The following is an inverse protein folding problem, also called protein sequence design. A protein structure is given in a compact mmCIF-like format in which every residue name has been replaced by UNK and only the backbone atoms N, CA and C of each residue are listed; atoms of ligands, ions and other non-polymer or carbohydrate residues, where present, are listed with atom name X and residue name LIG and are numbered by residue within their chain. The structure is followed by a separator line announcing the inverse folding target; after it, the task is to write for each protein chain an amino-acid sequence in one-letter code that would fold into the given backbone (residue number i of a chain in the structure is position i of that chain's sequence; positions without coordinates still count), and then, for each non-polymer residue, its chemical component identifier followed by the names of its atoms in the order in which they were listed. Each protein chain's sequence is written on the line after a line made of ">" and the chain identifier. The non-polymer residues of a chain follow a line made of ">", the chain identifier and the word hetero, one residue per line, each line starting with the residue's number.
data_IF_258393840908
#
_entry.id   IF_258393840908
#
_cell.length_a   1.000
_cell.length_b   1.000
_cell.length_c   1.000
_cell.angle_alpha   90.00
_cell.angle_beta   90.00
_cell.angle_gamma   90.00
#
_symmetry.space_group_name_H-M   'P 1'
#
loop_
_entity.id
_entity.type
_entity.pdbx_description
1 polymer ?
2 non-polymer ?
3 non-polymer ?
4 water ?
#
# COMPACT_ATOMS: atom_id res chain seq x y z
N UNK A 1 9.54 -3.10 18.03
CA UNK A 1 8.27 -2.73 17.33
C UNK A 1 7.05 -3.27 18.08
N UNK A 2 5.94 -2.54 18.01
CA UNK A 2 4.69 -2.98 18.63
C UNK A 2 3.68 -3.61 17.68
N UNK A 3 3.24 -4.83 18.02
CA UNK A 3 2.22 -5.53 17.25
C UNK A 3 0.90 -5.52 18.02
N UNK A 4 -0.19 -5.25 17.31
CA UNK A 4 -1.51 -5.22 17.95
C UNK A 4 -2.53 -5.87 17.02
N UNK A 5 -3.71 -6.19 17.54
CA UNK A 5 -4.78 -6.69 16.68
C UNK A 5 -5.69 -5.54 16.31
N UNK A 6 -5.95 -5.37 15.02
CA UNK A 6 -6.71 -4.22 14.56
C UNK A 6 -7.40 -4.55 13.24
N UNK A 7 -8.43 -3.77 12.92
CA UNK A 7 -9.16 -3.93 11.66
C UNK A 7 -8.43 -3.18 10.55
N UNK A 8 -7.92 -3.92 9.57
CA UNK A 8 -7.11 -3.31 8.52
C UNK A 8 -7.95 -2.34 7.69
N UNK A 9 -9.27 -2.56 7.58
CA UNK A 9 -10.11 -1.59 6.89
C UNK A 9 -10.29 -0.24 7.60
N UNK A 10 -10.27 -0.26 8.93
CA UNK A 10 -10.33 0.97 9.70
C UNK A 10 -9.05 1.77 9.48
N UNK A 11 -7.93 1.07 9.35
CA UNK A 11 -6.67 1.73 9.01
C UNK A 11 -6.70 2.38 7.63
N UNK A 12 -7.25 1.66 6.65
CA UNK A 12 -7.41 2.22 5.33
C UNK A 12 -8.30 3.47 5.35
N UNK A 13 -9.37 3.42 6.12
CA UNK A 13 -10.18 4.62 6.32
C UNK A 13 -9.35 5.78 6.84
N UNK A 14 -8.53 5.52 7.85
CA UNK A 14 -7.70 6.58 8.43
C UNK A 14 -6.80 7.21 7.37
N UNK A 15 -6.25 6.38 6.50
CA UNK A 15 -5.40 6.90 5.43
C UNK A 15 -6.18 7.67 4.37
N UNK A 16 -7.35 7.18 4.01
CA UNK A 16 -8.23 7.95 3.13
C UNK A 16 -8.51 9.35 3.69
N UNK A 17 -8.85 9.40 4.97
CA UNK A 17 -9.17 10.67 5.64
C UNK A 17 -7.99 11.63 5.68
N UNK A 18 -6.81 11.10 5.94
CA UNK A 18 -5.57 11.84 5.78
C UNK A 18 -5.41 12.51 4.40
N UNK A 19 -5.78 11.79 3.34
CA UNK A 19 -5.57 12.28 1.97
C UNK A 19 -6.80 12.94 1.34
N UNK A 20 -7.90 12.97 2.08
CA UNK A 20 -9.21 13.23 1.50
C UNK A 20 -9.22 14.60 0.82
N UNK A 21 -8.50 15.54 1.42
CA UNK A 21 -8.54 16.93 0.98
C UNK A 21 -7.72 17.13 -0.29
N UNK A 22 -6.53 16.53 -0.32
CA UNK A 22 -5.74 16.47 -1.55
C UNK A 22 -6.46 15.79 -2.71
N UNK A 23 -7.09 14.65 -2.44
CA UNK A 23 -7.83 13.92 -3.45
C UNK A 23 -8.95 14.78 -4.07
N UNK A 24 -9.68 15.50 -3.21
CA UNK A 24 -10.73 16.43 -3.66
C UNK A 24 -10.16 17.59 -4.48
N UNK A 25 -9.16 18.27 -3.93
CA UNK A 25 -8.53 19.39 -4.62
C UNK A 25 -8.03 19.01 -6.01
N UNK A 26 -7.64 17.74 -6.18
CA UNK A 26 -7.08 17.30 -7.44
C UNK A 26 -8.13 16.65 -8.32
N UNK A 27 -9.37 16.66 -7.83
CA UNK A 27 -10.48 16.05 -8.55
C UNK A 27 -10.19 14.60 -8.92
N UNK A 28 -9.51 13.90 -8.03
CA UNK A 28 -9.30 12.46 -8.19
C UNK A 28 -10.52 11.65 -7.75
N UNK A 29 -10.91 10.70 -8.59
CA UNK A 29 -11.95 9.74 -8.26
C UNK A 29 -11.37 8.64 -7.38
N UNK A 30 -11.80 8.58 -6.12
CA UNK A 30 -11.32 7.54 -5.21
C UNK A 30 -12.40 6.49 -4.96
N UNK A 31 -12.02 5.22 -5.08
CA UNK A 31 -12.94 4.09 -4.98
C UNK A 31 -12.37 3.07 -3.99
N UNK A 32 -13.24 2.45 -3.19
CA UNK A 32 -12.80 1.42 -2.24
C UNK A 32 -13.68 0.18 -2.33
N UNK A 33 -13.07 -0.99 -2.22
CA UNK A 33 -13.82 -2.25 -2.22
C UNK A 33 -13.20 -3.22 -1.23
N UNK A 34 -14.04 -3.97 -0.52
CA UNK A 34 -13.56 -5.03 0.36
C UNK A 34 -14.52 -6.22 0.32
N UNK A 35 -13.99 -7.41 0.57
CA UNK A 35 -14.84 -8.59 0.68
C UNK A 35 -15.06 -9.04 2.11
N UNK A 36 -14.61 -8.23 3.06
CA UNK A 36 -14.89 -8.48 4.47
C UNK A 36 -14.64 -7.21 5.27
N UNK A 37 -15.71 -6.61 5.78
CA UNK A 37 -15.57 -5.41 6.60
C UNK A 37 -14.63 -5.64 7.78
N UNK A 38 -14.70 -6.84 8.34
CA UNK A 38 -13.98 -7.16 9.56
C UNK A 38 -12.65 -7.82 9.26
N UNK A 39 -11.76 -7.07 8.63
CA UNK A 39 -10.48 -7.61 8.18
C UNK A 39 -9.44 -7.45 9.28
N UNK A 40 -9.43 -8.36 10.24
CA UNK A 40 -8.56 -8.17 11.40
C UNK A 40 -7.21 -8.87 11.23
N UNK A 41 -6.14 -8.16 11.59
CA UNK A 41 -4.79 -8.71 11.50
C UNK A 41 -4.08 -8.42 12.81
N UNK A 42 -3.02 -9.17 13.08
CA UNK A 42 -2.05 -8.79 14.12
C UNK A 42 -0.78 -8.32 13.43
N UNK A 43 -0.49 -7.04 13.53
CA UNK A 43 0.58 -6.47 12.73
C UNK A 43 1.02 -5.20 13.41
N UNK A 44 2.08 -4.60 12.88
CA UNK A 44 2.59 -3.35 13.42
C UNK A 44 1.78 -2.19 12.83
N UNK A 45 0.80 -1.69 13.59
CA UNK A 45 -0.23 -0.82 13.03
C UNK A 45 0.36 0.45 12.44
N UNK A 46 1.27 1.07 13.18
CA UNK A 46 1.90 2.30 12.70
C UNK A 46 2.65 2.08 11.38
N UNK A 47 3.33 0.93 11.28
CA UNK A 47 4.13 0.63 10.08
C UNK A 47 3.25 0.23 8.89
N UNK A 48 2.22 -0.57 9.13
CA UNK A 48 1.28 -0.85 8.04
C UNK A 48 0.58 0.43 7.56
N UNK A 49 0.24 1.31 8.50
CA UNK A 49 -0.32 2.60 8.13
C UNK A 49 0.65 3.37 7.25
N UNK A 50 1.93 3.33 7.61
CA UNK A 50 2.95 3.98 6.77
C UNK A 50 3.04 3.41 5.35
N UNK A 51 2.94 2.09 5.22
CA UNK A 51 2.89 1.48 3.88
C UNK A 51 1.73 2.05 3.08
N UNK A 52 0.55 2.06 3.68
CA UNK A 52 -0.64 2.58 2.99
C UNK A 52 -0.44 4.05 2.57
N UNK A 53 0.10 4.86 3.46
CA UNK A 53 0.38 6.27 3.17
C UNK A 53 1.37 6.42 2.01
N UNK A 54 2.44 5.62 2.02
CA UNK A 54 3.47 5.73 0.98
C UNK A 54 2.91 5.35 -0.39
N UNK A 55 2.08 4.31 -0.42
CA UNK A 55 1.45 3.86 -1.66
C UNK A 55 0.40 4.86 -2.15
N UNK A 56 -0.36 5.44 -1.23
CA UNK A 56 -1.40 6.38 -1.65
C UNK A 56 -0.78 7.68 -2.14
N UNK A 57 0.27 8.12 -1.46
CA UNK A 57 1.04 9.26 -1.96
C UNK A 57 1.59 9.03 -3.39
N UNK A 58 2.20 7.88 -3.62
CA UNK A 58 2.69 7.54 -4.97
C UNK A 58 1.55 7.51 -6.00
N UNK A 59 0.39 7.01 -5.59
CA UNK A 59 -0.77 6.88 -6.49
C UNK A 59 -1.27 8.26 -6.92
N UNK A 60 -1.36 9.18 -5.97
CA UNK A 60 -1.73 10.57 -6.26
C UNK A 60 -0.72 11.25 -7.20
N UNK A 61 0.56 11.07 -6.89
CA UNK A 61 1.62 11.64 -7.71
C UNK A 61 1.62 11.06 -9.12
N UNK A 62 1.32 9.77 -9.24
CA UNK A 62 1.29 9.09 -10.53
C UNK A 62 0.04 9.46 -11.34
N UNK A 63 -1.10 9.56 -10.67
CA UNK A 63 -2.37 9.74 -11.38
C UNK A 63 -2.64 11.20 -11.77
N UNK A 64 -2.19 12.13 -10.95
CA UNK A 64 -2.33 13.56 -11.23
C UNK A 64 -3.77 14.06 -11.26
N UNK A 65 -3.95 15.31 -11.67
CA UNK A 65 -5.27 15.94 -11.69
C UNK A 65 -6.29 15.10 -12.46
N UNK A 66 -7.50 15.02 -11.93
CA UNK A 66 -8.59 14.32 -12.59
C UNK A 66 -8.36 12.82 -12.73
N UNK A 67 -7.41 12.29 -11.96
CA UNK A 67 -7.05 10.89 -12.08
C UNK A 67 -7.98 10.01 -11.27
N UNK A 68 -7.55 8.78 -11.01
CA UNK A 68 -8.41 7.77 -10.41
C UNK A 68 -7.57 6.88 -9.50
N UNK A 69 -8.08 6.58 -8.31
CA UNK A 69 -7.40 5.66 -7.38
C UNK A 69 -8.42 4.68 -6.80
N UNK A 70 -8.06 3.40 -6.77
CA UNK A 70 -8.90 2.39 -6.14
C UNK A 70 -8.09 1.56 -5.17
N UNK A 71 -8.59 1.45 -3.94
CA UNK A 71 -8.03 0.52 -2.96
C UNK A 71 -8.98 -0.65 -2.72
N UNK A 72 -8.44 -1.87 -2.81
CA UNK A 72 -9.21 -3.09 -2.56
C UNK A 72 -8.54 -3.88 -1.45
N UNK A 73 -9.33 -4.35 -0.49
CA UNK A 73 -8.81 -5.28 0.50
C UNK A 73 -9.54 -6.61 0.42
N UNK A 74 -8.80 -7.68 0.61
CA UNK A 74 -9.35 -9.01 0.43
C UNK A 74 -8.91 -9.93 1.56
N UNK A 75 -9.89 -10.60 2.14
CA UNK A 75 -9.67 -11.62 3.15
C UNK A 75 -9.27 -12.94 2.49
N UNK A 76 -8.03 -13.36 2.69
CA UNK A 76 -7.57 -14.60 2.08
C UNK A 76 -7.28 -15.67 3.12
N UNK A 77 -7.97 -15.56 4.25
CA UNK A 77 -8.09 -16.66 5.20
C UNK A 77 -6.92 -16.77 6.18
N UNK A 78 -5.74 -17.12 5.69
CA UNK A 78 -4.54 -17.04 6.52
C UNK A 78 -3.74 -15.76 6.27
N UNK A 79 -4.16 -14.98 5.28
CA UNK A 79 -3.46 -13.73 4.96
C UNK A 79 -4.47 -12.73 4.43
N UNK A 80 -4.07 -11.46 4.40
CA UNK A 80 -4.90 -10.43 3.78
C UNK A 80 -4.14 -9.81 2.63
N UNK A 81 -4.88 -9.35 1.63
CA UNK A 81 -4.28 -8.69 0.48
C UNK A 81 -4.86 -7.29 0.34
N UNK A 82 -3.99 -6.31 0.16
CA UNK A 82 -4.42 -4.95 -0.13
C UNK A 82 -3.83 -4.51 -1.47
N UNK A 83 -4.68 -3.94 -2.33
CA UNK A 83 -4.25 -3.45 -3.64
C UNK A 83 -4.53 -1.96 -3.75
N UNK A 84 -3.54 -1.21 -4.22
CA UNK A 84 -3.71 0.22 -4.43
C UNK A 84 -3.48 0.49 -5.91
N UNK A 85 -4.55 0.77 -6.64
CA UNK A 85 -4.48 0.99 -8.09
C UNK A 85 -4.66 2.47 -8.42
N UNK A 86 -3.93 2.96 -9.42
CA UNK A 86 -4.17 4.30 -9.96
C UNK A 86 -4.17 4.24 -11.48
N UNK A 87 -4.97 5.09 -12.12
CA UNK A 87 -4.81 5.32 -13.56
C UNK A 87 -3.54 6.12 -13.82
N UNK A 88 -2.79 5.71 -14.84
CA UNK A 88 -1.52 6.36 -15.13
C UNK A 88 -0.66 5.49 -16.00
N UNK A 89 0.55 5.97 -16.31
CA UNK A 89 1.45 5.22 -17.18
C UNK A 89 1.99 4.00 -16.45
N UNK A 90 2.32 2.94 -17.20
CA UNK A 90 2.74 1.67 -16.64
C UNK A 90 4.15 1.77 -16.08
N UNK A 91 4.55 0.76 -15.31
CA UNK A 91 5.95 0.60 -14.94
C UNK A 91 6.62 -0.46 -15.82
N UNK A 92 7.69 -0.07 -16.52
CA UNK A 92 8.34 -1.00 -17.41
C UNK A 92 9.05 -2.15 -16.67
N UNK A 93 9.17 -3.29 -17.35
CA UNK A 93 9.76 -4.48 -16.76
C UNK A 93 11.10 -4.16 -16.13
N UNK A 94 11.88 -3.31 -16.79
CA UNK A 94 13.24 -3.12 -16.34
C UNK A 94 13.35 -2.32 -15.04
N UNK A 95 12.21 -1.83 -14.55
CA UNK A 95 12.16 -1.08 -13.29
C UNK A 95 11.37 -1.76 -12.17
N UNK A 96 10.78 -2.91 -12.46
CA UNK A 96 9.85 -3.51 -11.51
C UNK A 96 10.48 -3.93 -10.18
N UNK A 97 11.78 -4.19 -10.18
CA UNK A 97 12.48 -4.47 -8.93
C UNK A 97 13.21 -3.22 -8.44
N UNK A 98 13.79 -2.49 -9.38
CA UNK A 98 14.54 -1.27 -9.12
C UNK A 98 13.75 -0.21 -8.37
N UNK A 99 12.46 -0.06 -8.67
CA UNK A 99 11.67 0.93 -7.95
C UNK A 99 11.66 0.70 -6.43
N UNK A 100 11.93 -0.52 -5.98
CA UNK A 100 11.92 -0.81 -4.54
C UNK A 100 13.29 -0.54 -3.88
N UNK A 101 14.28 -0.17 -4.68
CA UNK A 101 15.63 0.10 -4.16
C UNK A 101 15.67 1.45 -3.47
N UNK A 102 16.37 1.53 -2.33
CA UNK A 102 16.50 2.81 -1.63
C UNK A 102 17.16 3.85 -2.54
N UNK A 103 16.55 5.03 -2.60
CA UNK A 103 17.04 6.17 -3.37
C UNK A 103 16.70 6.16 -4.87
N UNK A 104 16.12 5.08 -5.38
CA UNK A 104 15.63 5.13 -6.77
C UNK A 104 14.39 5.99 -6.89
N UNK A 105 14.45 7.00 -7.75
CA UNK A 105 13.30 7.87 -7.97
C UNK A 105 13.33 8.40 -9.40
N UNK A 106 12.15 8.61 -9.98
CA UNK A 106 12.06 9.28 -11.27
C UNK A 106 11.58 10.72 -11.09
N UNK A 107 11.49 11.16 -9.83
CA UNK A 107 10.92 12.46 -9.48
C UNK A 107 11.99 13.48 -9.05
N UNK A 108 11.87 14.72 -9.52
CA UNK A 108 12.93 15.71 -9.28
C UNK A 108 13.32 15.88 -7.80
N UNK A 109 12.32 16.03 -6.94
CA UNK A 109 12.60 16.13 -5.51
C UNK A 109 12.21 14.84 -4.78
N UNK A 110 12.25 13.71 -5.49
CA UNK A 110 11.95 12.42 -4.88
C UNK A 110 12.96 12.04 -3.80
N UNK A 111 12.48 11.46 -2.71
CA UNK A 111 13.36 10.75 -1.78
C UNK A 111 13.85 9.42 -2.33
N UNK A 112 13.00 8.76 -3.11
CA UNK A 112 13.25 7.38 -3.51
C UNK A 112 13.21 6.41 -2.33
N UNK A 113 12.46 6.77 -1.29
CA UNK A 113 12.39 5.94 -0.10
C UNK A 113 11.04 5.29 0.15
N UNK A 114 9.99 5.79 -0.50
CA UNK A 114 8.64 5.29 -0.18
C UNK A 114 8.57 3.78 -0.30
N UNK A 115 9.07 3.25 -1.41
CA UNK A 115 8.90 1.82 -1.69
C UNK A 115 9.95 0.94 -1.00
N UNK A 116 11.14 1.48 -0.74
CA UNK A 116 12.12 0.70 0.01
C UNK A 116 11.65 0.54 1.46
N UNK A 117 11.03 1.59 2.00
CA UNK A 117 10.39 1.52 3.32
C UNK A 117 9.22 0.52 3.29
N UNK A 118 8.37 0.59 2.26
CA UNK A 118 7.31 -0.42 2.09
C UNK A 118 7.87 -1.84 2.09
N UNK A 119 8.90 -2.09 1.29
CA UNK A 119 9.44 -3.45 1.18
C UNK A 119 9.96 -3.93 2.54
N UNK A 120 10.69 -3.06 3.23
CA UNK A 120 11.23 -3.43 4.54
C UNK A 120 10.10 -3.81 5.50
N UNK A 121 9.04 -3.01 5.51
CA UNK A 121 7.94 -3.24 6.45
C UNK A 121 7.16 -4.50 6.08
N UNK A 122 6.79 -4.63 4.80
CA UNK A 122 5.96 -5.76 4.40
C UNK A 122 6.75 -7.08 4.41
N UNK A 123 7.94 -7.07 3.83
CA UNK A 123 8.68 -8.31 3.62
C UNK A 123 9.52 -8.69 4.84
N UNK A 124 10.31 -7.75 5.35
CA UNK A 124 11.23 -8.07 6.45
C UNK A 124 10.50 -8.13 7.79
N UNK A 125 9.74 -7.09 8.09
CA UNK A 125 9.03 -7.04 9.36
C UNK A 125 7.84 -8.00 9.46
N UNK A 126 7.05 -8.12 8.40
CA UNK A 126 5.78 -8.86 8.49
C UNK A 126 5.82 -10.22 7.81
N UNK A 127 6.90 -10.50 7.10
CA UNK A 127 7.04 -11.79 6.42
C UNK A 127 6.11 -11.93 5.24
N UNK A 128 5.68 -10.80 4.68
CA UNK A 128 4.72 -10.79 3.57
C UNK A 128 5.37 -10.58 2.21
N UNK A 129 4.59 -10.11 1.24
CA UNK A 129 5.09 -9.86 -0.12
C UNK A 129 4.52 -8.54 -0.61
N UNK A 130 5.30 -7.79 -1.39
CA UNK A 130 4.79 -6.61 -2.08
C UNK A 130 5.33 -6.55 -3.50
N UNK A 131 4.45 -6.25 -4.44
CA UNK A 131 4.84 -6.21 -5.85
C UNK A 131 3.95 -5.25 -6.64
N UNK A 132 4.29 -5.04 -7.91
CA UNK A 132 3.48 -4.17 -8.77
C UNK A 132 3.10 -4.91 -10.06
N UNK A 133 1.91 -4.59 -10.57
CA UNK A 133 1.51 -5.03 -11.91
C UNK A 133 0.93 -3.85 -12.67
N UNK A 134 0.99 -3.91 -13.99
CA UNK A 134 0.23 -2.99 -14.82
C UNK A 134 -1.12 -3.59 -15.20
N UNK A 135 -2.19 -2.87 -14.90
CA UNK A 135 -3.54 -3.44 -14.99
C UNK A 135 -4.48 -2.37 -15.51
N UNK A 136 -5.25 -2.71 -16.54
CA UNK A 136 -6.11 -1.73 -17.20
C UNK A 136 -5.27 -0.57 -17.70
N UNK A 137 -5.74 0.64 -17.45
CA UNK A 137 -4.99 1.79 -17.91
C UNK A 137 -4.23 2.38 -16.73
N UNK A 138 -3.62 1.51 -15.93
CA UNK A 138 -2.92 2.00 -14.75
C UNK A 138 -2.02 0.97 -14.08
N UNK A 139 -1.70 1.24 -12.82
CA UNK A 139 -0.68 0.50 -12.10
C UNK A 139 -1.23 0.13 -10.74
N UNK A 140 -1.03 -1.12 -10.34
CA UNK A 140 -1.44 -1.56 -9.02
C UNK A 140 -0.23 -1.96 -8.20
N UNK A 141 -0.20 -1.50 -6.95
CA UNK A 141 0.71 -2.07 -5.95
C UNK A 141 -0.07 -2.94 -5.00
N UNK A 142 0.40 -4.17 -4.84
CA UNK A 142 -0.28 -5.17 -4.03
C UNK A 142 0.65 -5.58 -2.89
N UNK A 143 0.12 -5.64 -1.68
CA UNK A 143 0.80 -6.35 -0.61
C UNK A 143 -0.08 -7.38 0.08
N UNK A 144 0.58 -8.42 0.59
CA UNK A 144 -0.09 -9.45 1.38
C UNK A 144 0.71 -9.60 2.67
N UNK A 145 0.01 -9.68 3.79
CA UNK A 145 0.64 -10.07 5.05
C UNK A 145 -0.15 -11.21 5.70
N UNK A 146 0.54 -12.04 6.49
CA UNK A 146 -0.21 -13.03 7.28
C UNK A 146 -1.11 -12.34 8.29
N UNK A 147 -2.26 -12.95 8.59
CA UNK A 147 -3.13 -12.40 9.61
C UNK A 147 -2.49 -12.42 10.99
N UNK A 148 -1.67 -13.43 11.25
CA UNK A 148 -0.83 -13.48 12.45
C UNK A 148 0.58 -13.93 12.10
N UNK A 149 1.58 -13.32 12.75
CA UNK A 149 2.95 -13.65 12.39
C UNK A 149 3.22 -15.14 12.51
N UNK A 150 3.99 -15.70 11.59
CA UNK A 150 4.04 -17.14 11.45
C UNK A 150 4.92 -17.75 12.54
N UNK A 151 4.34 -18.68 13.29
CA UNK A 151 5.07 -19.37 14.35
C UNK A 151 6.26 -20.12 13.75
N UNK A 152 7.43 -19.94 14.35
CA UNK A 152 8.69 -20.57 14.04
C UNK A 152 8.75 -22.02 14.50
X LIG B 1 7.05 7.80 -3.05
X LIG C 1 9.62 8.51 -4.72
X LIG C 1 8.12 8.52 -4.63
X LIG C 1 10.15 8.61 -6.12
X LIG C 1 10.25 9.47 -3.73
X LIG C 1 9.27 5.72 -4.07
X LIG C 1 10.20 4.63 -3.59
X LIG C 1 7.98 6.03 -3.35
X LIG C 1 10.14 7.06 -4.24
X LIG C 1 8.93 5.35 -5.60
X LIG C 1 10.02 5.07 -6.48
X LIG C 1 9.60 5.18 -7.95
X LIG C 1 8.65 4.17 -8.25
X LIG C 1 8.89 6.47 -8.33
X LIG C 1 9.78 7.58 -8.52
X LIG C 1 8.20 6.06 -9.62
X LIG C 1 9.19 5.99 -10.67
X LIG C 1 7.82 4.61 -9.33
X LIG C 1 6.43 4.53 -8.87
X LIG C 1 6.02 4.43 -7.58
X LIG C 1 4.67 4.31 -7.51
X LIG C 1 4.21 4.35 -8.79
X LIG C 1 2.88 4.35 -9.42
X LIG C 1 1.76 4.23 -8.65
X LIG C 1 2.83 4.41 -10.77
X LIG C 1 3.95 4.53 -11.54
X LIG C 1 5.20 4.59 -11.04
X LIG C 1 5.38 4.49 -9.68
#
# INVERSE_FOLDING_TARGET
>A
MEFTEFNLNELIREVYVLFEEKIRKMNIDFCFETDNEDLRVEADRTRIKQVLINLVQNAIEATGENGKIKITSEDMYTKVRVSVWNSGPPIPEELKEKIFSPFFTTKTQGTGLGLSICRKIIEDEHGGKIWTENRENGVVFIFEIPKTPEKR
>B hetero
1 MG MG
>C hetero
1 ADP PB O1B O2B O3B PA O1A O2A O3A O5' C5' C4' O4' C3' O3' C2' O2' C1' N9 C8 N7 C5 C6 N6 N1 C2 N3 C4
#
